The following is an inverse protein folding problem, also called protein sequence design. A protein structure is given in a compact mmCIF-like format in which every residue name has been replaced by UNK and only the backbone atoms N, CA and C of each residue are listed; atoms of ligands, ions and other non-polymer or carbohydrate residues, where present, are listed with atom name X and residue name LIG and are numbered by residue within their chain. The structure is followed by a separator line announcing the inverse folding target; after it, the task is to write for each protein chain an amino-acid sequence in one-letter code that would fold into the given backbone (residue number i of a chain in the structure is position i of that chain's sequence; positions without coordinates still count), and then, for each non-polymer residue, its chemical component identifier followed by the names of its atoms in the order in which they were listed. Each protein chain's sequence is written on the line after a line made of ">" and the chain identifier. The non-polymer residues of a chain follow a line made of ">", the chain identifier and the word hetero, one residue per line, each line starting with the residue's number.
data_IF_479369379230
#
_entry.id   IF_479369379230
#
_cell.length_a   1.000
_cell.length_b   1.000
_cell.length_c   1.000
_cell.angle_alpha   90.00
_cell.angle_beta   90.00
_cell.angle_gamma   90.00
#
_symmetry.space_group_name_H-M   'P 1'
#
loop_
_entity.id
_entity.type
_entity.pdbx_description
1 polymer ?
#
# COMPACT_ATOMS: atom_id res chain seq x y z
N UNK A 1 16.16 -1.21 30.10
CA UNK A 1 14.83 -1.98 30.35
C UNK A 1 14.61 -1.68 28.76
N UNK A 2 14.35 -2.36 28.18
CA UNK A 2 13.31 -2.15 26.79
C UNK A 2 11.66 -1.52 26.93
N UNK A 3 11.58 -0.26 26.68
CA UNK A 3 10.26 -0.10 27.02
C UNK A 3 9.62 -0.67 25.84
N UNK A 4 8.12 -1.11 26.42
CA UNK A 4 7.12 -1.56 25.65
C UNK A 4 6.99 -0.81 23.99
N UNK A 5 6.96 0.65 24.08
CA UNK A 5 6.92 1.40 22.96
C UNK A 5 7.91 0.91 21.87
N UNK A 6 9.02 0.78 22.42
CA UNK A 6 10.49 0.51 21.91
C UNK A 6 10.42 -0.90 21.49
N UNK A 7 9.95 -2.09 22.00
CA UNK A 7 9.98 -3.14 21.86
C UNK A 7 8.96 -3.68 20.59
N UNK A 8 7.69 -2.63 20.73
CA UNK A 8 6.76 -2.53 19.92
C UNK A 8 7.71 -2.24 18.38
N UNK A 9 8.16 -1.38 18.68
CA UNK A 9 8.58 -0.41 17.18
C UNK A 9 9.45 -1.59 16.47
N UNK A 10 10.56 -2.20 17.15
CA UNK A 10 11.31 -3.29 17.16
C UNK A 10 10.63 -4.61 15.96
N UNK A 11 9.30 -4.85 16.82
CA UNK A 11 8.53 -5.69 16.31
C UNK A 11 7.51 -5.68 15.62
N UNK A 12 6.93 -4.41 15.54
CA UNK A 12 6.37 -4.36 14.06
C UNK A 12 6.96 -4.49 12.77
N UNK A 13 6.36 -5.41 11.65
CA UNK A 13 6.74 -5.22 10.63
C UNK A 13 7.25 -3.99 10.19
N UNK A 14 8.29 -3.96 9.11
CA UNK A 14 8.60 -2.77 8.47
C UNK A 14 7.78 -2.69 7.38
N UNK A 15 6.94 -1.04 7.06
CA UNK A 15 6.40 -1.19 5.94
C UNK A 15 7.14 -1.50 4.74
N UNK A 16 6.25 -1.97 4.03
CA UNK A 16 6.93 -3.22 2.95
C UNK A 16 6.55 -2.44 1.54
N UNK A 17 5.76 -1.23 1.88
CA UNK A 17 5.41 -0.61 0.37
C UNK A 17 6.23 0.76 0.62
N UNK A 18 6.61 1.30 -0.84
CA UNK A 18 7.27 2.53 -1.19
C UNK A 18 6.04 3.30 -1.42
N UNK A 19 6.78 4.42 -1.20
CA UNK A 19 5.93 5.60 -0.85
C UNK A 19 4.85 5.71 -2.39
N UNK A 20 5.42 5.52 -3.68
CA UNK A 20 4.19 5.16 -4.56
C UNK A 20 3.81 4.16 -4.48
N UNK A 21 3.41 3.31 -4.26
CA UNK A 21 2.65 2.29 -3.95
C UNK A 21 1.55 2.28 -3.14
N UNK A 22 2.02 2.89 -1.91
CA UNK A 22 1.04 3.33 -0.69
C UNK A 22 0.38 4.56 -0.99
N UNK A 23 1.01 5.65 -2.35
CA UNK A 23 -0.04 6.73 -2.61
C UNK A 23 -1.01 6.01 -3.84
N UNK A 24 -0.66 4.79 -4.55
CA UNK A 24 -1.65 4.50 -5.15
C UNK A 24 -2.66 3.48 -4.50
N UNK A 25 -2.41 2.51 -3.36
CA UNK A 25 -3.37 1.71 -2.65
C UNK A 25 -4.37 2.75 -2.15
N UNK A 26 -3.78 4.05 -1.50
CA UNK A 26 -4.81 5.24 -0.81
C UNK A 26 -6.00 5.18 -2.26
N UNK A 27 -5.38 6.01 -3.53
CA UNK A 27 -6.29 6.38 -4.47
C UNK A 27 -7.46 4.77 -4.91
N UNK A 28 -6.65 3.88 -4.76
CA UNK A 28 -7.34 2.46 -5.02
C UNK A 28 -8.71 2.43 -3.90
N UNK A 29 -8.13 2.59 -2.61
CA UNK A 29 -9.07 2.34 -1.74
C UNK A 29 -10.42 3.42 -1.90
N UNK A 30 -10.08 4.77 -2.01
CA UNK A 30 -10.91 5.62 -2.59
C UNK A 30 -12.11 5.05 -3.35
N UNK A 31 -11.92 4.31 -4.37
CA UNK A 31 -12.43 3.47 -6.03
C UNK A 31 -12.37 4.36 -7.01
N UNK A 32 -10.65 4.67 -6.86
CA UNK A 32 -10.32 5.66 -8.22
C UNK A 32 -10.01 4.27 -9.07
N UNK A 33 -10.16 4.38 -10.11
CA UNK A 33 -9.95 4.01 -11.46
C UNK A 33 -8.32 4.21 -11.41
N UNK A 34 -7.84 2.69 -12.58
CA UNK A 34 -5.95 3.08 -12.83
C UNK A 34 -5.74 4.34 -13.75
N UNK A 35 -6.95 4.64 -14.64
CA UNK A 35 -6.51 6.04 -15.25
C UNK A 35 -6.74 7.16 -14.65
N UNK A 36 -7.47 6.96 -13.76
CA UNK A 36 -7.98 8.27 -12.60
C UNK A 36 -6.68 8.02 -11.35
N UNK A 37 -5.94 7.01 -11.29
CA UNK A 37 -4.53 6.94 -10.72
C UNK A 37 -3.79 7.65 -10.92
N UNK A 38 -4.06 7.34 -12.24
CA UNK A 38 -2.47 7.58 -13.06
C UNK A 38 -2.40 9.08 -13.60
N UNK A 39 -3.56 9.72 -13.74
CA UNK A 39 -3.52 10.97 -13.91
C UNK A 39 -3.63 11.90 -12.92
N UNK A 40 -3.83 10.85 -11.49
CA UNK A 40 -3.29 12.30 -10.17
C UNK A 40 -1.92 11.91 -10.09
N UNK A 41 -1.52 10.76 -10.18
CA UNK A 41 0.13 10.88 -10.13
C UNK A 41 1.22 11.23 -11.00
N UNK A 42 0.59 11.36 -12.39
CA UNK A 42 1.57 11.68 -13.19
C UNK A 42 2.19 10.23 -13.67
N UNK A 43 1.59 9.26 -13.67
CA UNK A 43 2.12 8.15 -14.13
C UNK A 43 1.11 7.23 -15.35
N UNK A 44 1.72 6.49 -16.20
CA UNK A 44 1.40 5.47 -16.99
C UNK A 44 0.44 4.73 -16.64
N UNK A 45 -1.32 3.76 -16.92
CA UNK A 45 -1.52 3.31 -16.64
C UNK A 45 -1.15 2.15 -16.04
N UNK A 46 0.02 1.53 -16.93
CA UNK A 46 0.79 0.24 -16.72
C UNK A 46 1.55 0.70 -15.76
N UNK A 47 2.39 1.63 -15.25
CA UNK A 47 3.08 1.85 -14.19
C UNK A 47 2.01 1.92 -12.79
N UNK A 48 1.01 2.23 -13.10
CA UNK A 48 -0.34 2.12 -11.69
C UNK A 48 -0.34 0.35 -11.79
N UNK A 49 -0.83 -0.10 -12.76
CA UNK A 49 -0.96 -1.85 -12.73
C UNK A 49 -0.05 -2.29 -11.94
N UNK A 50 1.55 -1.98 -12.44
CA UNK A 50 2.68 -2.84 -11.90
C UNK A 50 2.70 -2.45 -10.45
N UNK A 51 2.46 -0.98 -9.59
CA UNK A 51 2.71 -0.75 -8.45
C UNK A 51 1.09 -1.48 -7.84
N UNK A 52 0.07 -1.62 -8.05
CA UNK A 52 -0.88 -2.43 -7.47
C UNK A 52 -0.68 -3.61 -7.33
N UNK A 53 -0.49 -4.62 -8.56
CA UNK A 53 0.25 -5.46 -8.65
C UNK A 53 1.18 -6.01 -7.44
N UNK A 54 2.41 -5.63 -7.74
CA UNK A 54 3.08 -5.45 -6.37
C UNK A 54 3.12 -5.03 -5.11
N UNK A 55 2.38 -4.28 -4.71
CA UNK A 55 1.81 -4.00 -3.79
C UNK A 55 0.78 -5.29 -2.92
N UNK A 56 0.28 -5.70 -4.08
CA UNK A 56 -0.64 -6.94 -3.52
C UNK A 56 0.31 -8.47 -3.17
N UNK A 57 1.43 -8.41 -4.30
CA UNK A 57 2.19 -9.07 -3.88
C UNK A 57 2.95 -9.42 -2.40
N UNK A 58 3.32 -7.92 -2.34
CA UNK A 58 4.08 -7.93 -0.74
C UNK A 58 3.19 -8.11 0.31
N UNK A 59 1.87 -8.17 0.12
CA UNK A 59 0.60 -8.26 1.12
C UNK A 59 0.50 -9.17 1.30
N UNK A 60 0.35 -10.31 0.30
CA UNK A 60 -0.20 -11.47 0.11
C UNK A 60 -1.37 -11.31 -0.09
N UNK A 61 -2.12 -10.33 -1.24
CA UNK A 61 -3.62 -9.82 -0.76
C UNK A 61 -4.05 -10.56 -2.44
N UNK A 62 -5.23 -11.13 -2.64
CA UNK A 62 -5.58 -11.98 -3.83
C UNK A 62 -5.76 -10.27 -5.23
N UNK A 63 -6.29 -9.04 -4.73
CA UNK A 63 -6.81 -8.10 -5.18
C UNK A 63 -6.49 -6.81 -4.58
N UNK A 64 -6.55 -5.70 -5.39
CA UNK A 64 -6.44 -4.14 -4.90
C UNK A 64 -7.39 -3.81 -3.40
N UNK A 65 -8.49 -3.99 -3.20
CA UNK A 65 -9.68 -4.02 -2.43
C UNK A 65 -8.48 -4.94 -1.04
N UNK A 66 -8.33 -5.92 -1.18
CA UNK A 66 -7.73 -6.80 0.17
C UNK A 66 -6.42 -6.21 0.43
N UNK A 67 -5.42 -6.01 -0.53
CA UNK A 67 -3.95 -4.75 -0.50
C UNK A 67 -4.70 -3.72 0.47
N UNK A 68 -5.45 -2.60 -0.07
CA UNK A 68 -5.51 -1.92 0.88
C UNK A 68 -6.37 -2.15 1.95
N UNK A 69 -6.89 -3.09 2.34
CA UNK A 69 -7.41 -3.23 3.56
C UNK A 69 -6.19 -3.69 4.60
N UNK A 70 -5.21 -4.41 4.31
CA UNK A 70 -4.32 -5.30 4.87
C UNK A 70 -3.25 -4.09 5.36
N UNK A 71 -3.50 -3.67 4.44
CA UNK A 71 -2.30 -2.28 4.48
C UNK A 71 -2.47 -0.82 5.46
N UNK A 72 -3.99 -0.77 5.53
CA UNK A 72 -4.90 0.09 6.89
C UNK A 72 -4.68 -0.70 7.70
N UNK A 73 -5.34 -2.34 8.21
CA UNK A 73 -5.00 -2.35 9.03
C UNK A 73 -3.60 -2.77 10.03
N UNK A 74 -2.46 -2.47 9.05
CA UNK A 74 -1.37 -2.29 9.58
C UNK A 74 -0.95 -1.11 9.74
N UNK A 75 -1.88 -0.44 9.63
CA UNK A 75 -1.55 1.53 9.64
C UNK A 75 -0.56 1.67 8.78
N UNK A 76 -0.19 1.05 7.51
CA UNK A 76 0.71 1.79 6.41
C UNK A 76 -0.44 2.70 5.71
N UNK A 77 -1.83 2.48 5.90
CA UNK A 77 -2.36 3.68 4.75
C UNK A 77 -2.87 4.85 6.01
#
# INVERSE_FOLDING_TARGET
>A
VVTPELAEAAWSAPDPLSERERAVLRLAEEGRGNKEIADLLGLSHGTVRNYLHEAAGKLGADNRIEAARIARANGWL
#
